data_IF_100787341467
#
_entry.id   IF_100787341467
#
_cell.length_a   1.000
_cell.length_b   1.000
_cell.length_c   1.000
_cell.angle_alpha   90.00
_cell.angle_beta   90.00
_cell.angle_gamma   90.00
#
_symmetry.space_group_name_H-M   'P 1'
#
loop_
_entity.id
_entity.type
_entity.pdbx_description
1 polymer ?
#
# COMPACT_ATOMS: atom_id res chain seq x y z
N UNK A 1 -35.44 -88.13 6.31
CA UNK A 1 -35.50 -89.63 5.78
C UNK A 1 -35.50 -90.51 7.04
N UNK A 2 -36.34 -91.14 7.96
CA UNK A 2 -36.27 -92.18 8.66
C UNK A 2 -36.93 -93.23 7.97
N UNK A 3 -36.16 -94.51 7.66
CA UNK A 3 -36.68 -95.96 7.44
C UNK A 3 -37.76 -96.15 8.23
N UNK A 4 -38.19 -97.60 7.47
CA UNK A 4 -38.53 -98.77 6.95
C UNK A 4 -39.55 -99.22 7.41
N UNK A 5 -39.51 -100.67 5.47
CA UNK A 5 -40.05 -101.50 5.28
C UNK A 5 -41.47 -102.15 5.03
N UNK A 6 -42.32 -102.35 3.89
CA UNK A 6 -42.40 -103.69 3.30
C UNK A 6 -43.70 -104.54 3.95
N UNK A 7 -44.03 -105.05 3.26
CA UNK A 7 -44.42 -105.58 1.88
C UNK A 7 -46.08 -106.12 1.75
N UNK A 8 -46.12 -106.38 0.35
CA UNK A 8 -47.09 -107.19 -0.49
C UNK A 8 -48.67 -106.67 -0.90
N UNK A 9 -48.72 -106.55 -2.07
CA UNK A 9 -49.96 -107.06 -2.59
C UNK A 9 -50.90 -105.93 -3.40
N UNK A 10 -49.98 -105.86 -4.91
CA UNK A 10 -50.57 -105.51 -6.76
C UNK A 10 -52.17 -104.49 -6.61
N UNK A 11 -52.16 -103.86 -7.49
CA UNK A 11 -52.67 -103.70 -8.89
C UNK A 11 -52.00 -101.97 -9.07
N UNK A 12 -51.59 -101.97 -9.99
CA UNK A 12 -51.08 -100.78 -10.63
C UNK A 12 -52.08 -99.69 -11.23
N UNK A 13 -51.30 -98.59 -11.36
CA UNK A 13 -51.88 -97.23 -11.84
C UNK A 13 -50.81 -95.85 -12.42
N UNK A 14 -50.18 -95.91 -13.36
CA UNK A 14 -49.50 -94.87 -14.27
C UNK A 14 -48.75 -94.04 -13.64
N UNK A 15 -47.50 -94.03 -13.75
CA UNK A 15 -46.42 -92.79 -13.46
C UNK A 15 -46.23 -91.52 -14.51
N UNK A 16 -47.86 -91.72 -15.40
CA UNK A 16 -47.65 -90.51 -16.41
C UNK A 16 -48.56 -89.11 -16.14
N UNK A 17 -49.13 -88.66 -14.73
CA UNK A 17 -50.05 -87.57 -14.46
C UNK A 17 -48.82 -86.82 -14.07
N UNK A 18 -48.03 -86.79 -13.42
CA UNK A 18 -47.46 -85.73 -12.77
C UNK A 18 -47.12 -84.23 -13.79
N UNK A 19 -46.74 -84.15 -15.09
CA UNK A 19 -46.35 -83.49 -15.58
C UNK A 19 -47.33 -82.44 -16.62
N UNK A 20 -48.75 -83.24 -17.00
CA UNK A 20 -49.70 -83.03 -17.68
C UNK A 20 -50.75 -81.51 -17.20
N UNK A 21 -50.95 -80.34 -18.03
CA UNK A 21 -51.59 -79.92 -17.16
C UNK A 21 -53.24 -80.20 -16.96
N UNK A 22 -53.69 -80.12 -15.77
CA UNK A 22 -54.84 -80.54 -14.81
C UNK A 22 -56.03 -79.47 -15.68
N UNK A 23 -56.59 -79.73 -16.05
CA UNK A 23 -57.72 -78.95 -16.76
C UNK A 23 -58.90 -79.66 -16.49
N UNK A 24 -59.47 -79.48 -15.05
CA UNK A 24 -60.81 -80.37 -14.67
C UNK A 24 -61.57 -80.13 -15.28
N UNK A 25 -62.74 -80.82 -16.13
CA UNK A 25 -63.96 -80.41 -17.16
C UNK A 25 -64.85 -80.29 -16.30
N UNK A 26 -64.65 -79.19 -15.04
CA UNK A 26 -65.64 -79.07 -13.87
C UNK A 26 -66.29 -77.11 -14.67
N UNK A 27 -67.55 -76.99 -14.42
CA UNK A 27 -68.23 -76.00 -14.64
C UNK A 27 -68.28 -75.05 -13.35
N UNK A 28 -66.59 -74.77 -12.84
CA UNK A 28 -66.89 -74.37 -11.85
C UNK A 28 -66.25 -72.79 -11.76
N UNK A 29 -66.75 -71.63 -11.23
CA UNK A 29 -66.56 -70.33 -11.50
C UNK A 29 -65.77 -69.86 -9.98
N UNK A 30 -64.93 -68.70 -10.24
CA UNK A 30 -64.65 -68.26 -8.77
C UNK A 30 -65.68 -67.89 -8.52
N UNK A 31 -65.70 -68.40 -6.77
CA UNK A 31 -66.82 -67.96 -5.69
C UNK A 31 -68.18 -68.59 -5.78
N UNK A 32 -67.93 -69.54 -6.68
CA UNK A 32 -68.91 -70.41 -6.32
C UNK A 32 -69.46 -70.73 -5.13
N UNK A 33 -70.78 -71.44 -4.59
CA UNK A 33 -71.06 -71.65 -3.44
C UNK A 33 -71.33 -73.03 -3.31
N UNK A 34 -70.34 -74.04 -2.59
CA UNK A 34 -70.62 -75.08 -2.54
C UNK A 34 -71.46 -75.64 -1.42
N UNK A 35 -72.76 -75.70 -1.83
CA UNK A 35 -73.57 -76.11 -1.02
C UNK A 35 -74.66 -77.62 -0.84
N UNK A 36 -73.86 -78.23 -1.75
CA UNK A 36 -73.99 -79.58 -1.99
C UNK A 36 -73.00 -80.39 -1.44
N UNK A 37 -72.88 -81.37 -0.17
CA UNK A 37 -71.58 -81.81 0.68
C UNK A 37 -71.20 -83.01 -0.76
N UNK A 38 -71.86 -83.80 -1.48
CA UNK A 38 -71.76 -84.80 -2.29
C UNK A 38 -70.45 -84.21 -3.45
N UNK A 39 -71.09 -83.22 -3.70
CA UNK A 39 -70.33 -82.52 -5.12
C UNK A 39 -68.78 -81.71 -4.67
N UNK A 40 -68.93 -81.02 -3.75
CA UNK A 40 -68.15 -80.62 -2.37
C UNK A 40 -66.79 -81.70 -1.94
N UNK A 41 -67.80 -82.80 -1.76
CA UNK A 41 -66.56 -84.12 -1.08
C UNK A 41 -65.82 -84.84 -2.53
N UNK A 42 -66.45 -84.73 -3.62
CA UNK A 42 -65.82 -85.16 -4.78
C UNK A 42 -64.57 -83.59 -5.83
N UNK A 43 -65.13 -82.85 -5.21
CA UNK A 43 -64.18 -81.63 -5.38
C UNK A 43 -62.98 -81.61 -4.51
N UNK A 44 -63.33 -81.55 -3.25
CA UNK A 44 -62.16 -81.87 -2.53
C UNK A 44 -61.67 -83.32 -2.22
N UNK A 45 -61.31 -84.62 -2.88
CA UNK A 45 -60.90 -85.67 -3.25
C UNK A 45 -59.90 -85.12 -4.59
N UNK A 46 -59.83 -84.55 -5.02
CA UNK A 46 -58.95 -83.95 -6.21
C UNK A 46 -58.13 -83.07 -6.18
N UNK A 47 -58.78 -81.82 -5.00
CA UNK A 47 -57.93 -80.52 -4.92
C UNK A 47 -57.16 -80.65 -3.02
N UNK A 48 -57.06 -81.85 -2.45
CA UNK A 48 -56.97 -81.48 -0.94
C UNK A 48 -55.59 -82.20 -0.87
N UNK A 49 -54.37 -82.59 0.06
CA UNK A 49 -53.33 -83.62 -0.31
C UNK A 49 -54.12 -84.96 0.44
N UNK A 50 -53.25 -86.13 -0.25
CA UNK A 50 -53.97 -87.70 0.56
C UNK A 50 -53.35 -87.33 2.28
N UNK A 51 -53.19 -86.82 2.88
CA UNK A 51 -53.03 -86.98 4.12
C UNK A 51 -54.18 -85.68 4.94
N UNK A 52 -54.72 -84.78 4.37
CA UNK A 52 -55.50 -83.99 4.73
C UNK A 52 -56.63 -85.03 4.59
N UNK A 53 -57.13 -85.56 3.13
CA UNK A 53 -58.54 -86.77 3.09
C UNK A 53 -58.05 -87.29 4.03
N UNK A 54 -57.42 -88.36 4.72
CA UNK A 54 -57.56 -89.09 5.77
C UNK A 54 -57.83 -88.54 7.07
N UNK A 55 -57.42 -87.30 7.14
CA UNK A 55 -57.89 -86.63 8.16
C UNK A 55 -59.83 -86.02 8.05
N UNK A 56 -59.87 -85.76 7.04
CA UNK A 56 -61.27 -85.39 6.81
C UNK A 56 -62.31 -86.76 6.78
N UNK A 57 -62.04 -87.89 6.46
CA UNK A 57 -62.60 -89.05 6.33
C UNK A 57 -62.60 -90.01 7.72
N UNK A 58 -61.70 -89.53 8.77
CA UNK A 58 -61.78 -90.42 10.36
C UNK A 58 -62.55 -89.77 10.97
N UNK A 59 -63.50 -88.13 11.28
CA UNK A 59 -64.33 -88.03 11.54
C UNK A 59 -65.80 -88.58 11.65
N UNK A 60 -65.47 -88.95 12.69
CA UNK A 60 -67.54 -89.57 13.24
C UNK A 60 -68.72 -89.05 12.74
N UNK A 61 -68.53 -87.84 12.63
CA UNK A 61 -69.62 -86.78 12.50
C UNK A 61 -69.74 -86.83 11.22
N UNK A 62 -71.33 -87.24 10.37
CA UNK A 62 -71.25 -87.04 8.89
C UNK A 62 -71.75 -85.43 8.98
N UNK A 63 -72.08 -84.83 9.67
CA UNK A 63 -72.21 -83.53 9.20
C UNK A 63 -71.52 -82.31 9.35
N UNK A 64 -70.18 -82.75 10.12
CA UNK A 64 -69.16 -82.43 10.16
C UNK A 64 -68.45 -82.53 8.99
N UNK A 65 -67.89 -83.66 8.70
CA UNK A 65 -67.37 -84.04 7.43
C UNK A 65 -67.76 -83.26 5.93
N UNK A 66 -69.19 -82.99 5.89
CA UNK A 66 -69.74 -82.29 5.08
C UNK A 66 -69.34 -81.14 5.00
N UNK A 67 -69.79 -80.54 6.30
CA UNK A 67 -68.66 -78.65 6.28
C UNK A 67 -67.95 -78.48 6.12
N UNK A 68 -66.75 -79.61 6.38
CA UNK A 68 -65.73 -79.20 6.21
C UNK A 68 -65.29 -79.01 4.57
N UNK A 69 -65.82 -80.38 4.04
CA UNK A 69 -65.85 -80.26 2.53
C UNK A 69 -66.28 -79.32 1.94
N UNK A 70 -67.74 -78.67 2.28
CA UNK A 70 -67.90 -77.58 1.89
C UNK A 70 -67.05 -76.50 1.64
N UNK A 71 -66.04 -76.24 3.18
CA UNK A 71 -65.55 -75.18 3.36
C UNK A 71 -64.00 -75.30 2.63
N UNK A 72 -63.53 -76.50 2.27
CA UNK A 72 -62.29 -76.69 1.49
C UNK A 72 -62.64 -76.30 0.12
N UNK A 73 -63.93 -76.55 -0.49
CA UNK A 73 -64.30 -76.32 -1.75
C UNK A 73 -64.43 -74.87 -1.93
N UNK A 74 -64.66 -73.92 -1.13
CA UNK A 74 -64.77 -72.91 -0.80
C UNK A 74 -63.56 -71.96 -1.31
N UNK A 75 -62.95 -72.39 -0.05
CA UNK A 75 -61.51 -72.14 -0.33
C UNK A 75 -60.81 -72.55 -1.65
N UNK A 76 -60.81 -73.57 -2.11
CA UNK A 76 -60.60 -73.73 -3.21
C UNK A 76 -61.29 -72.93 -4.85
N UNK A 77 -62.42 -72.57 -4.43
CA UNK A 77 -62.65 -71.29 -5.51
C UNK A 77 -62.38 -70.27 -5.18
N UNK A 78 -61.68 -69.87 -4.38
CA UNK A 78 -60.66 -68.65 -4.03
C UNK A 78 -59.10 -68.32 -4.19
N UNK A 79 -58.98 -69.85 -4.51
CA UNK A 79 -57.66 -69.66 -4.34
C UNK A 79 -57.23 -69.48 -5.83
N UNK A 80 -57.85 -69.56 -7.34
CA UNK A 80 -57.43 -68.73 -8.06
C UNK A 80 -57.16 -67.54 -8.59
N UNK A 81 -58.32 -66.57 -7.64
CA UNK A 81 -58.03 -65.20 -7.85
C UNK A 81 -56.81 -64.53 -6.87
N UNK A 82 -56.77 -65.13 -5.39
CA UNK A 82 -55.78 -65.17 -4.52
C UNK A 82 -54.53 -65.25 -5.05
N UNK A 83 -54.17 -66.27 -5.83
CA UNK A 83 -52.96 -66.73 -6.48
C UNK A 83 -52.78 -66.06 -7.91
N UNK A 84 -53.95 -65.29 -8.50
CA UNK A 84 -53.52 -64.31 -9.90
C UNK A 84 -53.12 -62.50 -8.91
N UNK A 85 -54.00 -62.38 -7.69
CA UNK A 85 -53.40 -61.40 -7.04
C UNK A 85 -52.18 -61.31 -6.26
N UNK A 86 -51.72 -61.91 -6.00
CA UNK A 86 -50.50 -62.69 -5.40
C UNK A 86 -49.30 -62.09 -6.45
N UNK A 87 -49.76 -63.00 -7.15
CA UNK A 87 -48.69 -62.56 -8.64
C UNK A 87 -48.53 -61.50 -9.30
N UNK A 88 -49.85 -60.91 -9.40
CA UNK A 88 -50.11 -59.08 -9.86
C UNK A 88 -49.61 -58.02 -8.95
N UNK A 89 -49.65 -58.49 -7.71
CA UNK A 89 -49.07 -57.56 -6.35
C UNK A 89 -47.71 -57.46 -6.39
N UNK A 90 -47.40 -58.70 -6.20
CA UNK A 90 -45.50 -59.42 -6.29
C UNK A 90 -44.99 -59.20 -7.79
N UNK A 91 -45.45 -58.71 -9.14
CA UNK A 91 -44.87 -57.95 -10.38
C UNK A 91 -44.89 -56.86 -10.21
N UNK A 92 -45.73 -55.75 -9.39
CA UNK A 92 -45.90 -54.05 -9.14
C UNK A 92 -44.88 -53.88 -8.22
N UNK A 93 -44.63 -54.74 -7.24
CA UNK A 93 -43.62 -54.22 -6.08
C UNK A 93 -41.98 -54.73 -6.54
N UNK A 94 -41.95 -55.76 -7.58
CA UNK A 94 -40.52 -55.93 -7.98
C UNK A 94 -40.23 -54.71 -9.42
N UNK A 95 -41.41 -54.30 -10.04
CA UNK A 95 -40.95 -53.23 -10.58
C UNK A 95 -41.38 -51.69 -10.02
N UNK A 96 -42.06 -51.68 -9.22
CA UNK A 96 -41.58 -50.65 -7.79
C UNK A 96 -40.04 -50.74 -7.16
N UNK A 97 -39.71 -51.93 -6.76
CA UNK A 97 -38.25 -51.46 -6.62
C UNK A 97 -37.18 -51.39 -7.58
N UNK A 98 -37.51 -51.45 -8.53
CA UNK A 98 -36.44 -51.18 -9.91
C UNK A 98 -36.58 -49.96 -9.78
N UNK A 99 -37.34 -49.07 -10.12
CA UNK A 99 -37.84 -47.85 -10.04
C UNK A 99 -37.29 -47.21 -8.79
N UNK A 100 -37.34 -47.55 -7.63
CA UNK A 100 -36.47 -46.92 -6.52
C UNK A 100 -35.28 -47.35 -6.83
N UNK A 101 -34.39 -48.24 -7.12
CA UNK A 101 -33.57 -48.14 -7.43
C UNK A 101 -32.58 -47.68 -8.18
N UNK A 102 -33.39 -47.14 -9.91
CA UNK A 102 -32.84 -46.20 -10.77
C UNK A 102 -33.13 -44.86 -10.01
N UNK A 103 -34.06 -44.48 -8.82
CA UNK A 103 -34.40 -42.84 -8.42
C UNK A 103 -33.16 -42.96 -7.44
N UNK A 104 -32.82 -44.04 -6.43
CA UNK A 104 -32.01 -43.78 -5.79
C UNK A 104 -30.68 -43.49 -5.86
N UNK A 105 -29.93 -44.47 -7.15
CA UNK A 105 -28.79 -43.86 -8.16
C UNK A 105 -28.83 -42.62 -8.78
N UNK A 106 -29.84 -42.27 -9.15
CA UNK A 106 -30.16 -40.63 -9.35
C UNK A 106 -29.86 -39.64 -8.33
N UNK A 107 -30.40 -39.79 -7.60
CA UNK A 107 -29.98 -38.86 -6.34
C UNK A 107 -28.91 -38.88 -5.68
N UNK A 108 -28.11 -40.04 -5.90
CA UNK A 108 -26.68 -40.45 -5.05
C UNK A 108 -26.07 -39.45 -5.95
N UNK A 109 -26.14 -39.41 -7.46
CA UNK A 109 -25.22 -38.83 -8.46
C UNK A 109 -25.46 -37.44 -8.53
N UNK A 110 -26.84 -36.75 -8.63
CA UNK A 110 -27.50 -35.47 -8.45
C UNK A 110 -26.48 -35.10 -7.02
N UNK A 111 -26.55 -35.79 -6.08
CA UNK A 111 -25.68 -34.98 -4.60
C UNK A 111 -24.29 -35.29 -5.32
N UNK A 112 -23.62 -36.20 -5.80
CA UNK A 112 -22.12 -35.59 -6.28
C UNK A 112 -21.90 -34.37 -6.86
N UNK A 113 -22.91 -34.20 -7.91
CA UNK A 113 -22.90 -33.29 -9.04
C UNK A 113 -23.13 -32.01 -8.01
N UNK A 114 -23.54 -32.14 -7.08
CA UNK A 114 -24.03 -31.14 -6.29
C UNK A 114 -23.12 -30.50 -5.74
N UNK A 115 -22.17 -31.39 -4.73
CA UNK A 115 -21.26 -31.08 -4.16
C UNK A 115 -20.04 -30.64 -4.57
N UNK A 116 -20.04 -31.31 -6.69
CA UNK A 116 -18.95 -31.01 -7.54
C UNK A 116 -18.73 -28.99 -7.60
N UNK A 117 -19.94 -28.91 -7.98
CA UNK A 117 -20.46 -27.35 -8.39
C UNK A 117 -20.56 -26.70 -7.46
N UNK A 118 -20.61 -26.71 -5.96
CA UNK A 118 -19.87 -25.99 -4.89
C UNK A 118 -19.22 -25.84 -4.57
N UNK A 119 -17.74 -26.64 -5.20
CA UNK A 119 -16.90 -26.78 -4.39
C UNK A 119 -16.06 -25.72 -6.21
N UNK A 120 -16.76 -26.40 -7.30
CA UNK A 120 -15.95 -24.85 -8.30
C UNK A 120 -16.23 -23.74 -7.84
N UNK A 121 -17.63 -23.72 -8.01
CA UNK A 121 -17.78 -22.57 -7.53
C UNK A 121 -17.09 -21.44 -6.11
N UNK A 122 -16.82 -21.80 -5.00
CA UNK A 122 -16.08 -21.29 -4.41
C UNK A 122 -14.29 -21.31 -5.10
N UNK A 123 -13.65 -22.46 -5.59
CA UNK A 123 -12.88 -22.08 -6.43
C UNK A 123 -12.76 -21.05 -6.97
N UNK A 124 -14.08 -20.43 -8.32
CA UNK A 124 -13.72 -19.88 -9.00
C UNK A 124 -14.11 -18.17 -8.06
N UNK A 125 -14.41 -18.33 -6.87
CA UNK A 125 -14.69 -17.17 -6.27
C UNK A 125 -13.26 -16.80 -5.45
N UNK A 126 -12.31 -17.34 -5.02
CA UNK A 126 -11.03 -17.61 -5.19
C UNK A 126 -9.93 -16.84 -6.07
N UNK A 127 -10.39 -17.55 -7.24
CA UNK A 127 -9.80 -17.31 -8.23
C UNK A 127 -9.94 -15.27 -8.95
N UNK A 128 -11.02 -15.29 -8.57
CA UNK A 128 -11.62 -13.94 -8.76
C UNK A 128 -10.97 -12.73 -7.72
N UNK A 129 -11.34 -13.78 -6.45
CA UNK A 129 -10.37 -12.47 -5.65
C UNK A 129 -8.57 -12.42 -5.47
N UNK A 130 -8.34 -13.56 -6.05
CA UNK A 130 -6.90 -13.34 -6.26
C UNK A 130 -6.23 -12.22 -7.33
N UNK A 131 -6.96 -12.30 -8.33
CA UNK A 131 -7.01 -11.38 -9.32
C UNK A 131 -7.25 -10.06 -8.85
N UNK A 132 -8.25 -9.92 -8.96
CA UNK A 132 -8.46 -8.68 -8.26
C UNK A 132 -7.47 -8.19 -7.02
N UNK A 133 -6.93 -8.92 -6.14
CA UNK A 133 -6.18 -8.60 -5.08
C UNK A 133 -4.38 -8.51 -5.85
N UNK A 134 -4.40 -9.14 -7.06
CA UNK A 134 -3.08 -8.70 -8.14
C UNK A 134 -2.97 -7.68 -8.37
N UNK A 135 -4.23 -7.28 -9.46
CA UNK A 135 -4.45 -6.20 -9.74
C UNK A 135 -3.93 -4.84 -9.15
N UNK A 136 -4.87 -5.13 -7.90
CA UNK A 136 -4.35 -3.56 -6.98
C UNK A 136 -2.99 -3.86 -6.48
N UNK A 137 -2.37 -5.04 -6.13
CA UNK A 137 -0.84 -5.03 -6.09
C UNK A 137 0.16 -4.44 -7.34
N UNK A 138 -0.41 -4.87 -8.44
CA UNK A 138 -0.05 -4.26 -9.50
C UNK A 138 0.09 -2.89 -9.61
N UNK A 139 -1.26 -2.20 -9.32
CA UNK A 139 -1.47 -1.06 -9.46
C UNK A 139 -0.31 -0.36 -8.08
N UNK A 140 -0.85 -0.45 -6.97
CA UNK A 140 0.32 0.04 -6.10
C UNK A 140 1.84 -0.11 -6.22
N UNK A 141 2.26 -0.89 -7.12
CA UNK A 141 3.80 -1.21 -7.27
C UNK A 141 4.11 -0.05 -8.45
N UNK A 142 3.34 0.07 -8.73
CA UNK A 142 3.23 1.17 -10.14
C UNK A 142 3.71 2.59 -9.96
N UNK A 143 2.52 2.96 -8.54
CA UNK A 143 2.50 4.03 -7.92
C UNK A 143 4.17 4.23 -6.93
N UNK A 144 3.99 3.51 -6.26
CA UNK A 144 5.22 3.65 -5.57
C UNK A 144 6.88 3.55 -6.23
N UNK A 145 6.80 3.03 -6.87
CA UNK A 145 8.00 3.06 -7.51
C UNK A 145 7.75 4.77 -9.00
N UNK A 146 6.50 5.12 -9.29
CA UNK A 146 6.33 6.46 -9.86
C UNK A 146 7.07 7.60 -8.33
N UNK A 147 6.79 7.38 -7.42
CA UNK A 147 7.01 7.99 -6.02
C UNK A 147 8.65 7.77 -5.60
N UNK A 148 8.94 6.64 -6.13
CA UNK A 148 10.73 7.17 -5.89
C UNK A 148 11.04 7.40 -6.46
N UNK A 149 10.71 7.50 -7.71
CA UNK A 149 11.37 8.20 -9.31
C UNK A 149 11.39 10.00 -8.78
N UNK A 150 10.08 10.40 -8.08
CA UNK A 150 9.70 11.60 -8.15
C UNK A 150 10.96 12.02 -6.50
N UNK A 151 10.55 11.56 -5.80
CA UNK A 151 11.80 11.19 -4.41
C UNK A 151 13.55 11.41 -4.74
N UNK A 152 13.54 10.61 -5.68
CA UNK A 152 15.04 10.62 -6.30
C UNK A 152 15.14 12.01 -6.97
N UNK A 153 14.64 12.40 -8.19
CA UNK A 153 14.76 13.57 -8.84
C UNK A 153 15.01 14.77 -7.65
N UNK A 154 13.87 14.40 -6.45
CA UNK A 154 13.49 15.83 -5.70
C UNK A 154 14.96 15.91 -4.76
N UNK A 155 15.77 14.46 -4.46
CA UNK A 155 16.70 14.42 -3.53
C UNK A 155 18.03 15.37 -4.22
N UNK A 156 17.81 15.51 -5.79
CA UNK A 156 18.90 15.63 -6.50
C UNK A 156 19.15 17.06 -6.39
N UNK A 157 17.47 17.18 -6.78
CA UNK A 157 17.44 18.92 -7.56
C UNK A 157 18.16 19.70 -6.03
N UNK A 158 17.41 19.07 -4.87
CA UNK A 158 17.60 19.99 -3.30
C UNK A 158 19.31 19.39 -3.21
N UNK A 159 19.87 18.92 -3.26
CA UNK A 159 21.62 18.41 -3.79
C UNK A 159 22.38 19.88 -4.24
N UNK A 160 21.70 19.61 -5.38
CA UNK A 160 21.96 20.53 -6.66
C UNK A 160 22.12 22.13 -6.10
N UNK A 161 21.28 22.64 -5.43
CA UNK A 161 20.39 23.72 -4.52
C UNK A 161 21.58 24.07 -3.44
N UNK A 162 21.65 22.74 -2.82
CA UNK A 162 22.89 23.28 -1.49
C UNK A 162 24.00 23.38 -1.68
N UNK A 163 24.35 22.79 -3.16
CA UNK A 163 25.97 23.07 -3.48
C UNK A 163 25.97 24.28 -4.00
N UNK A 164 25.38 24.69 -4.97
CA UNK A 164 25.24 26.52 -4.82
C UNK A 164 25.18 26.74 -4.21
N UNK A 165 24.11 27.22 -2.86
CA UNK A 165 24.58 27.48 -1.68
C UNK A 165 25.20 27.69 -0.71
N UNK A 166 26.10 26.70 -0.84
CA UNK A 166 27.10 26.30 0.06
C UNK A 166 28.79 27.38 -0.75
N UNK A 167 28.17 27.27 -1.73
CA UNK A 167 29.10 27.86 -3.16
C UNK A 167 28.71 29.96 -2.89
N UNK A 168 27.91 29.88 -2.50
CA UNK A 168 27.63 31.12 -2.66
C UNK A 168 28.11 31.79 -1.40
N UNK A 169 27.71 31.10 -0.22
CA UNK A 169 28.40 31.32 0.86
C UNK A 169 29.90 31.13 1.40
N UNK A 170 30.55 30.49 0.81
CA UNK A 170 31.71 30.68 0.44
C UNK A 170 32.55 32.09 -0.44
N UNK A 171 31.65 32.20 -1.21
CA UNK A 171 32.18 33.20 -1.89
C UNK A 171 31.84 34.66 -1.52
N UNK A 172 30.87 34.79 -0.47
CA UNK A 172 30.78 35.72 0.31
C UNK A 172 31.20 35.60 1.49
N UNK A 173 32.02 34.31 2.37
CA UNK A 173 33.06 34.73 3.28
C UNK A 173 34.47 35.11 3.09
N UNK A 174 34.72 34.60 1.63
CA UNK A 174 35.89 35.03 1.22
C UNK A 174 35.61 36.95 0.61
N UNK A 175 35.11 37.10 0.53
CA UNK A 175 34.70 38.54 0.18
C UNK A 175 34.78 39.59 1.87
N UNK A 176 33.78 38.78 2.71
CA UNK A 176 33.48 39.50 3.85
C UNK A 176 35.12 39.62 4.75
N UNK A 177 35.75 37.93 4.48
CA UNK A 177 37.36 38.38 5.07
C UNK A 177 38.46 39.39 4.34
N UNK A 178 38.05 39.17 2.78
CA UNK A 178 38.89 40.43 2.17
C UNK A 178 38.50 41.72 2.66
N UNK A 179 37.29 42.03 2.79
CA UNK A 179 36.73 43.82 3.14
C UNK A 179 37.60 43.71 4.48
N UNK A 180 37.29 42.79 5.66
CA UNK A 180 37.69 43.07 7.12
C UNK A 180 39.52 43.05 6.82
N UNK A 181 40.15 42.83 5.98
CA UNK A 181 40.99 43.04 5.78
C UNK A 181 41.85 44.20 5.50
N UNK A 182 40.92 44.61 4.38
CA UNK A 182 40.84 46.04 3.88
C UNK A 182 40.97 47.28 4.98
N UNK A 183 39.87 46.98 5.68
CA UNK A 183 39.23 47.98 6.90
C UNK A 183 40.52 47.52 8.29
N UNK A 184 40.78 47.08 8.66
CA UNK A 184 41.94 46.49 9.54
C UNK A 184 43.19 47.43 8.94
N UNK A 185 43.37 47.25 7.86
CA UNK A 185 44.57 48.32 7.28
C UNK A 185 44.31 49.74 7.42
N UNK A 186 43.27 50.19 7.16
CA UNK A 186 43.10 51.57 6.85
C UNK A 186 42.69 51.95 8.07
N UNK A 187 42.35 51.63 9.16
CA UNK A 187 41.86 51.92 10.53
C UNK A 187 43.48 52.14 11.41
N UNK A 188 44.37 50.90 10.81
CA UNK A 188 45.73 50.72 11.79
C UNK A 188 46.63 51.23 10.92
N UNK A 189 46.66 51.62 9.94
CA UNK A 189 47.70 52.02 8.90
C UNK A 189 48.15 53.08 7.49
N UNK A 190 46.68 53.05 7.39
CA UNK A 190 46.15 53.86 5.84
C UNK A 190 45.91 55.11 6.25
N UNK A 191 45.28 55.57 7.50
CA UNK A 191 45.23 56.92 7.83
C UNK A 191 46.42 57.87 8.64
N UNK A 192 47.53 57.00 9.51
CA UNK A 192 48.54 57.31 9.33
C UNK A 192 49.63 57.09 8.55
N UNK A 193 49.39 56.45 7.34
CA UNK A 193 50.15 56.92 5.82
C UNK A 193 50.23 58.11 5.75
N UNK A 194 48.66 58.56 5.22
CA UNK A 194 48.15 59.74 4.93
C UNK A 194 48.64 60.88 5.34
N UNK A 195 48.92 60.87 6.86
CA UNK A 195 49.12 61.81 7.29
C UNK A 195 50.73 62.34 7.91
N UNK A 196 51.30 60.94 7.38
CA UNK A 196 52.48 60.89 7.50
C UNK A 196 52.76 61.73 6.16
N UNK A 197 52.67 60.98 5.37
CA UNK A 197 53.32 61.47 3.72
C UNK A 197 52.76 63.53 3.57
N UNK A 198 51.74 63.45 4.02
CA UNK A 198 51.04 65.25 3.76
C UNK A 198 51.95 65.91 4.56
N UNK A 199 52.69 65.46 5.56
CA UNK A 199 53.14 66.65 7.17
C UNK A 199 54.77 66.17 6.29
N UNK A 200 55.55 65.45 5.34
CA UNK A 200 56.44 65.52 5.01
C UNK A 200 56.90 66.35 3.46
N UNK A 201 55.52 66.58 3.24
CA UNK A 201 55.10 66.71 1.43
C UNK A 201 55.32 68.54 1.44
N UNK A 202 56.17 68.48 0.13
CA UNK A 202 57.05 70.27 -0.09
C UNK A 202 55.75 71.07 -0.50
N UNK A 203 54.47 70.54 -0.32
CA UNK A 203 53.15 71.58 -0.33
C UNK A 203 52.76 71.62 1.18
N UNK A 204 52.88 70.97 1.94
CA UNK A 204 53.35 71.42 3.33
C UNK A 204 53.80 72.30 4.04
N UNK A 205 55.33 71.45 3.98
CA UNK A 205 56.10 72.33 4.66
C UNK A 205 56.87 74.03 3.92
N UNK A 206 56.42 74.01 2.68
CA UNK A 206 57.06 75.34 2.02
C UNK A 206 56.03 76.28 2.65
N UNK A 207 54.72 76.50 2.65
CA UNK A 207 54.19 77.65 3.63
C UNK A 207 54.20 77.56 4.61
N UNK A 208 54.31 76.21 5.29
CA UNK A 208 54.18 76.43 7.28
C UNK A 208 56.09 77.13 7.34
N UNK A 209 56.33 76.72 6.74
CA UNK A 209 58.41 77.41 6.78
C UNK A 209 57.95 79.02 6.37
N UNK A 210 57.21 79.39 5.60
CA UNK A 210 56.79 80.85 5.19
C UNK A 210 56.47 81.56 6.73
N UNK A 211 55.64 80.64 7.16
CA UNK A 211 54.54 81.19 8.29
C UNK A 211 55.74 81.15 9.62
N UNK A 212 56.24 80.45 9.80
CA UNK A 212 57.74 80.33 10.98
C UNK A 212 58.80 81.29 10.73
N UNK A 213 58.94 81.64 9.63
CA UNK A 213 59.98 82.71 8.93
C UNK A 213 59.50 83.86 9.60
N UNK A 214 57.96 84.13 9.18
CA UNK A 214 57.33 85.49 9.31
C UNK A 214 57.19 86.12 10.97
N UNK A 215 56.32 84.27 11.30
CA UNK A 215 56.00 85.24 12.90
C UNK A 215 57.27 85.39 13.97
N UNK A 216 58.40 85.18 13.62
CA UNK A 216 59.39 85.89 14.54
C UNK A 216 59.66 87.26 14.46
N UNK A 217 59.69 87.94 12.52
CA UNK A 217 59.73 89.04 12.58
C UNK A 217 58.52 90.51 12.72
N UNK A 218 57.55 89.57 12.90
CA UNK A 218 56.54 90.19 13.53
C UNK A 218 56.07 90.64 14.94
N UNK A 219 56.65 89.50 15.98
CA UNK A 219 57.23 89.19 17.08
C UNK A 219 57.68 90.34 17.66
N UNK A 220 59.23 90.48 16.88
CA UNK A 220 60.36 91.52 16.73
C UNK A 220 59.40 92.81 16.78
N UNK A 221 58.95 92.97 15.62
CA UNK A 221 58.75 94.44 15.12
C UNK A 221 57.51 94.63 16.36
N UNK A 222 56.75 93.96 17.01
CA UNK A 222 55.16 94.10 17.63
C UNK A 222 55.62 94.46 19.50
N UNK A 223 56.70 93.49 19.59
CA UNK A 223 57.93 94.18 20.50
C UNK A 223 58.46 95.57 21.12
N UNK A 224 59.16 95.46 19.67
CA UNK A 224 59.70 96.80 19.27
C UNK A 224 58.63 98.07 19.48
N UNK A 225 57.47 97.86 18.57
CA UNK A 225 56.61 99.12 18.67
C UNK A 225 56.01 99.75 20.22
N UNK A 226 55.59 98.24 21.38
CA UNK A 226 55.24 98.42 22.32
C UNK A 226 56.49 98.58 23.33
N UNK A 227 57.80 98.32 23.34
CA UNK A 227 58.55 98.79 24.19
C UNK A 227 59.06 100.66 24.06
N UNK A 228 59.05 101.08 22.52
CA UNK A 228 59.06 102.22 22.17
C UNK A 228 58.14 102.84 22.80
N UNK A 229 56.83 102.44 22.89
CA UNK A 229 55.56 103.14 23.52
C UNK A 229 55.86 104.01 24.51
N UNK A 230 56.90 102.88 25.74
CA UNK A 230 56.98 102.86 27.05
C UNK A 230 58.07 103.40 27.72
N UNK A 231 59.27 103.72 26.21
CA UNK A 231 60.52 103.98 26.98
C UNK A 231 61.15 105.33 26.21
N UNK A 232 60.96 105.52 25.23
CA UNK A 232 61.39 106.79 24.26
C UNK A 232 61.23 107.90 23.42
N UNK A 233 60.60 109.14 24.23
CA UNK A 233 60.43 109.80 23.45
C UNK A 233 61.72 111.08 22.62
N UNK A 234 62.12 110.36 21.54
CA UNK A 234 63.09 111.48 20.83
C UNK A 234 64.13 110.89 19.55
N UNK A 235 62.95 109.44 19.54
CA UNK A 235 64.10 108.34 18.27
C UNK A 235 63.31 107.93 17.12
N UNK A 236 63.26 108.15 15.80
CA UNK A 236 62.35 107.84 14.93
C UNK A 236 62.14 105.99 15.04
N UNK A 237 61.15 105.49 15.13
CA UNK A 237 61.01 103.95 15.53
C UNK A 237 61.63 103.30 14.33
N UNK A 238 61.23 104.29 12.72
CA UNK A 238 61.84 103.27 11.67
C UNK A 238 63.17 103.00 11.16
N UNK A 239 63.93 103.78 12.58
CA UNK A 239 65.64 103.58 11.96
C UNK A 239 65.64 102.50 13.16
N UNK A 240 65.31 101.96 14.03
CA UNK A 240 65.90 101.32 14.54
C UNK A 240 66.17 99.64 13.98
N UNK A 241 67.24 99.13 14.27
CA UNK A 241 67.79 97.75 13.50
C UNK A 241 66.85 96.66 14.30
N UNK A 242 66.26 96.06 12.69
CA UNK A 242 65.39 94.70 12.83
C UNK A 242 64.03 95.33 12.81
N UNK A 243 63.44 96.70 12.70
CA UNK A 243 62.11 96.78 12.74
C UNK A 243 61.75 97.00 10.96
N UNK A 244 60.40 95.86 11.12
CA UNK A 244 59.84 95.41 9.79
C UNK A 244 58.62 96.28 9.70
N UNK A 245 57.86 97.54 9.13
CA UNK A 245 57.23 97.75 9.50
C UNK A 245 55.60 97.56 8.43
N UNK A 246 56.28 96.38 7.42
CA UNK A 246 55.23 95.13 7.22
C UNK A 246 55.56 93.82 7.84
N UNK A 247 56.04 93.68 8.69
CA UNK A 247 56.21 92.25 9.26
C UNK A 247 54.63 91.33 9.35
N UNK A 248 54.05 92.57 10.15
CA UNK A 248 52.19 91.79 10.05
C UNK A 248 51.57 91.79 9.32
N UNK A 249 51.65 92.80 8.04
CA UNK A 249 50.93 92.13 6.30
C UNK A 249 51.36 90.60 6.09
N UNK A 250 53.18 90.60 6.22
CA UNK A 250 53.90 89.34 5.96
C UNK A 250 53.02 88.62 6.42
N UNK A 251 52.96 88.19 7.64
CA UNK A 251 52.71 87.02 8.73
C UNK A 251 50.98 86.49 7.99
N UNK A 252 50.11 87.70 8.31
CA UNK A 252 48.95 87.47 7.82
C UNK A 252 48.80 86.87 6.46
N UNK A 253 49.40 87.11 5.37
CA UNK A 253 49.49 86.90 3.79
C UNK A 253 50.31 85.08 4.16
N UNK A 254 50.69 85.57 5.39
CA UNK A 254 51.43 83.74 4.85
C UNK A 254 50.67 82.76 5.18
N UNK A 255 49.57 83.22 6.50
CA UNK A 255 48.68 82.71 7.41
C UNK A 255 47.99 82.76 6.17
N UNK A 256 47.06 83.19 5.96
CA UNK A 256 46.33 83.32 4.51
C UNK A 256 46.52 82.40 3.90
N UNK A 257 47.58 82.18 3.01
CA UNK A 257 48.21 81.24 1.60
C UNK A 257 48.39 79.92 2.85
N UNK A 258 48.64 79.57 3.67
CA UNK A 258 48.27 78.29 4.42
C UNK A 258 47.05 77.78 4.63
N UNK A 259 46.60 78.33 5.08
CA UNK A 259 45.21 78.13 5.30
C UNK A 259 44.33 78.40 3.84
N UNK A 260 44.77 78.57 2.71
CA UNK A 260 44.05 78.62 1.53
C UNK A 260 44.89 77.76 0.75
N UNK A 261 45.41 76.84 1.39
CA UNK A 261 46.22 75.65 0.43
C UNK A 261 45.18 74.78 0.30
N UNK A 262 45.27 74.22 -1.07
CA UNK A 262 44.71 73.16 -1.74
C UNK A 262 45.73 71.91 -1.39
N UNK A 263 45.70 70.30 -0.75
CA UNK A 263 46.84 69.61 -1.01
C UNK A 263 46.60 68.48 -2.79
N UNK A 264 46.72 68.85 -3.82
CA UNK A 264 46.72 67.71 -4.51
C UNK A 264 47.05 66.40 -4.30
N UNK A 265 48.06 66.26 -3.02
CA UNK A 265 48.14 64.72 -2.93
C UNK A 265 46.94 63.99 -2.42
N UNK A 266 46.12 64.92 -1.60
CA UNK A 266 44.76 64.48 -0.85
C UNK A 266 43.82 63.82 -1.91
N UNK A 267 43.74 64.91 -3.10
CA UNK A 267 42.97 64.37 -4.38
C UNK A 267 43.05 63.52 -5.10
N UNK A 268 44.86 63.22 -5.37
CA UNK A 268 45.55 61.91 -5.86
C UNK A 268 44.88 60.24 -4.81
N UNK A 269 44.74 60.89 -3.30
CA UNK A 269 44.64 59.48 -2.57
C UNK A 269 43.10 59.31 -3.35
N UNK A 270 42.09 60.44 -2.67
CA UNK A 270 40.60 59.88 -3.11
C UNK A 270 40.65 59.37 -4.36
N UNK A 271 41.35 59.67 -5.07
CA UNK A 271 41.11 58.94 -6.86
C UNK A 271 41.49 57.37 -6.82
N UNK A 272 42.03 56.64 -5.53
CA UNK A 272 43.03 55.68 -5.38
C UNK A 272 41.18 54.86 -5.10
N UNK A 273 39.78 54.94 -5.24
CA UNK A 273 39.21 54.12 -4.53
C UNK A 273 38.76 52.73 -5.05
N UNK A 274 39.60 52.87 -6.28
CA UNK A 274 39.32 51.68 -7.16
C UNK A 274 40.47 50.40 -7.18
N UNK A 275 41.24 50.94 -6.97
CA UNK A 275 42.93 50.52 -6.12
C UNK A 275 42.68 49.68 -5.55
N UNK A 276 43.45 48.06 -5.57
CA UNK A 276 43.58 47.63 -4.62
C UNK A 276 44.52 47.69 -3.76
N UNK A 277 44.11 46.89 -2.76
CA UNK A 277 45.09 47.45 -1.33
C UNK A 277 46.55 47.14 -1.48
N UNK A 278 46.74 46.53 -2.08
CA UNK A 278 48.43 46.65 -2.54
C UNK A 278 48.86 47.47 -2.85
N UNK A 279 48.75 48.57 -3.55
CA UNK A 279 48.72 49.88 -4.60
C UNK A 279 48.40 50.26 -3.15
N UNK A 280 47.30 50.70 -2.16
CA UNK A 280 47.89 51.59 -1.35
C UNK A 280 48.61 50.96 -0.25
N UNK A 281 48.99 49.99 0.09
CA UNK A 281 50.25 49.60 0.57
C UNK A 281 51.60 50.17 0.37
N UNK A 282 51.61 50.22 -0.91
CA UNK A 282 52.99 50.24 -1.74
C UNK A 282 53.42 51.72 -1.39
N UNK A 283 54.86 52.32 -1.30
CA UNK A 283 55.21 54.00 -1.23
C UNK A 283 54.41 54.38 -2.47
N UNK A 284 53.96 54.41 -3.52
CA UNK A 284 53.75 54.81 -4.37
C UNK A 284 52.21 55.90 -4.39
N UNK A 285 51.39 55.82 -3.84
CA UNK A 285 50.52 56.99 -3.73
C UNK A 285 50.80 58.01 -2.48
#
# INVERSE_FOLDING_TARGET
>A
MVLLRDHMGGAGLAVGFADQPFAPSWDLVNKDVFSNPVVASKVMKEFVPPGQRLISSSMEDEEMRNKVACLWAELGSLLPEMSQRWVSTSAAQEKNKTKLSIVNNKISQLQQDFSAMEKDREEEKAKENLENGLALLEKSRAELKEERRAFENEKERTKLSLDEALARAQSLQDQVTSLSTYRDWIFNHGFSQVVNKLHRSSEFLKPLAAVQKAAPEYGMTSGLKSGYRHTAAGHVLEKLPNYQPQAKMKLHNAVATFEGMSYPFLEAVAGCVKEPLSVLQGDGV
#
